data_IF_958508082507
#
_entry.id   IF_958508082507
#
_cell.length_a   1.000
_cell.length_b   1.000
_cell.length_c   1.000
_cell.angle_alpha   90.00
_cell.angle_beta   90.00
_cell.angle_gamma   90.00
#
_symmetry.space_group_name_H-M   'P 1'
#
loop_
_entity.id
_entity.type
_entity.pdbx_description
1 polymer ?
#
# COMPACT_ATOMS: atom_id res chain seq x y z
N UNK A 1 69.50 21.39 1.44
CA UNK A 1 68.15 20.08 0.98
C UNK A 1 67.30 20.08 1.65
N UNK A 2 66.03 21.05 0.96
CA UNK A 2 64.80 21.25 1.58
C UNK A 2 63.89 21.47 0.22
N UNK A 3 63.37 20.38 -0.51
CA UNK A 3 62.12 20.26 -1.37
C UNK A 3 60.87 19.35 -0.99
N UNK A 4 61.34 18.50 -0.02
CA UNK A 4 59.99 17.29 0.20
C UNK A 4 58.75 17.86 1.08
N UNK A 5 58.74 18.83 1.66
CA UNK A 5 57.57 19.32 2.55
C UNK A 5 56.60 20.18 1.58
N UNK A 6 56.72 20.55 0.80
CA UNK A 6 56.12 20.80 -0.45
C UNK A 6 54.93 19.89 -1.36
N UNK A 7 55.46 19.13 -1.43
CA UNK A 7 54.58 17.64 -1.89
C UNK A 7 53.73 16.76 -1.54
N UNK A 8 54.50 16.58 -0.15
CA UNK A 8 52.98 15.88 0.67
C UNK A 8 51.86 16.59 1.19
N UNK A 9 51.94 18.05 1.33
CA UNK A 9 51.02 18.96 1.42
C UNK A 9 50.14 18.92 0.05
N UNK A 10 50.56 19.44 -0.61
CA UNK A 10 49.35 19.28 -2.07
C UNK A 10 49.00 17.70 -2.08
N UNK A 11 49.69 16.48 -1.90
CA UNK A 11 48.91 15.47 -2.63
C UNK A 11 47.94 14.90 -1.15
N UNK A 12 48.09 15.61 0.23
CA UNK A 12 46.86 15.80 0.94
C UNK A 12 45.65 16.54 0.98
N UNK A 13 46.27 17.42 0.14
CA UNK A 13 44.78 18.33 -0.10
C UNK A 13 44.08 17.58 -1.22
N UNK A 14 45.22 17.05 -2.61
CA UNK A 14 44.21 16.30 -3.63
C UNK A 14 43.39 15.24 -3.17
N UNK A 15 43.92 14.19 -2.33
CA UNK A 15 43.11 13.48 -1.44
C UNK A 15 41.83 13.99 -0.55
N UNK A 16 41.77 14.54 -0.05
CA UNK A 16 40.91 15.54 0.40
C UNK A 16 39.48 16.05 -0.31
N UNK A 17 40.14 16.80 -1.42
CA UNK A 17 39.25 17.08 -2.75
C UNK A 17 38.53 15.75 -3.13
N UNK A 18 38.96 15.18 -3.48
CA UNK A 18 38.19 13.92 -4.09
C UNK A 18 37.78 13.44 -3.31
N UNK A 19 37.59 13.13 -1.58
CA UNK A 19 36.91 12.55 -0.71
C UNK A 19 35.17 13.41 -0.90
N UNK A 20 35.35 15.15 -1.08
CA UNK A 20 34.38 16.49 -1.27
C UNK A 20 33.46 15.72 -2.14
N UNK A 21 33.87 15.14 -2.99
CA UNK A 21 33.36 14.91 -4.88
C UNK A 21 31.91 13.62 -5.05
N UNK A 22 32.51 12.97 -4.10
CA UNK A 22 31.64 11.63 -3.86
C UNK A 22 31.01 11.59 -3.11
N UNK A 23 30.54 12.77 -1.78
CA UNK A 23 29.86 12.96 -0.90
C UNK A 23 28.35 13.22 -1.70
N UNK A 24 28.72 14.54 -2.79
CA UNK A 24 28.07 15.31 -3.56
C UNK A 24 26.99 13.92 -4.36
N UNK A 25 27.78 13.18 -4.46
CA UNK A 25 26.66 12.39 -5.85
C UNK A 25 25.81 11.21 -5.03
N UNK A 26 26.31 11.10 -4.10
CA UNK A 26 25.32 10.13 -3.26
C UNK A 26 24.49 10.65 -2.69
N UNK A 27 24.45 12.08 -2.45
CA UNK A 27 23.19 13.29 -1.62
C UNK A 27 22.07 13.67 -2.89
N UNK A 28 22.59 13.90 -4.46
CA UNK A 28 22.02 14.06 -5.77
C UNK A 28 21.37 12.63 -5.75
N UNK A 29 21.56 11.31 -5.73
CA UNK A 29 21.16 9.96 -6.17
C UNK A 29 19.66 9.73 -5.26
N UNK A 30 20.12 10.15 -3.86
CA UNK A 30 19.28 9.95 -2.81
C UNK A 30 17.82 11.19 -2.84
N UNK A 31 17.74 12.48 -2.74
CA UNK A 31 17.13 13.50 -3.45
C UNK A 31 16.27 12.90 -4.55
N UNK A 32 16.75 12.63 -5.60
CA UNK A 32 16.17 11.87 -6.62
C UNK A 32 15.60 10.76 -6.18
N UNK A 33 15.55 9.95 -5.97
CA UNK A 33 15.26 8.52 -5.07
C UNK A 33 13.80 8.81 -4.25
N UNK A 34 13.92 9.81 -3.84
CA UNK A 34 12.98 10.34 -2.85
C UNK A 34 11.86 11.00 -3.84
N UNK A 35 12.67 11.79 -4.39
CA UNK A 35 11.62 12.98 -5.34
C UNK A 35 10.68 11.71 -5.96
N UNK A 36 11.33 10.70 -6.77
CA UNK A 36 10.76 9.74 -7.43
C UNK A 36 9.58 9.07 -6.54
N UNK A 37 9.75 8.52 -5.74
CA UNK A 37 9.05 7.79 -4.62
C UNK A 37 7.81 8.67 -4.57
N UNK A 38 7.73 10.24 -4.01
CA UNK A 38 6.84 11.28 -4.00
C UNK A 38 6.03 11.35 -5.24
N UNK A 39 6.53 11.09 -6.11
CA UNK A 39 5.87 10.94 -7.69
C UNK A 39 4.95 9.84 -8.20
N UNK A 40 5.33 8.82 -7.27
CA UNK A 40 4.03 7.55 -7.22
C UNK A 40 2.46 7.82 -6.66
N UNK A 41 1.54 7.53 -7.60
CA UNK A 41 0.24 7.76 -7.60
C UNK A 41 -0.44 6.36 -7.40
N UNK A 42 -1.25 6.28 -6.44
CA UNK A 42 -2.25 5.05 -6.01
C UNK A 42 -3.59 5.78 -5.93
N UNK A 43 -4.26 4.23 -6.31
CA UNK A 43 -5.71 4.89 -6.08
C UNK A 43 -6.14 3.16 -5.19
N UNK A 44 -7.41 2.76 -5.01
CA UNK A 44 -8.36 2.06 -4.53
C UNK A 44 -8.83 1.10 -6.02
N UNK A 45 -8.59 0.31 -6.02
CA UNK A 45 -8.85 -0.39 -7.15
C UNK A 45 -10.31 -1.65 -7.05
N UNK A 46 -9.94 -2.65 -6.28
CA UNK A 46 -11.65 -2.98 -6.05
C UNK A 46 -11.06 -3.87 -4.71
N UNK A 47 -11.83 -4.61 -4.28
CA UNK A 47 -12.17 -5.47 -3.21
C UNK A 47 -12.53 -7.13 -3.86
N UNK A 48 -11.27 -8.05 -3.40
CA UNK A 48 -11.55 -9.35 -4.37
C UNK A 48 -11.56 -10.67 -3.25
N UNK A 49 -11.82 -11.67 -3.65
CA UNK A 49 -12.29 -12.95 -2.80
C UNK A 49 -13.05 -12.40 -1.34
N UNK A 50 -13.43 -11.61 -1.27
CA UNK A 50 -14.20 -11.03 0.22
C UNK A 50 -14.91 -12.64 0.34
N UNK A 51 -14.54 -13.20 1.67
CA UNK A 51 -15.59 -14.19 2.99
C UNK A 51 -15.66 -13.92 4.19
N UNK A 52 -16.60 -14.21 4.61
CA UNK A 52 -16.78 -14.31 6.17
C UNK A 52 -17.60 -15.67 6.34
N UNK A 53 -16.59 -16.08 7.03
CA UNK A 53 -16.83 -17.41 7.86
C UNK A 53 -16.19 -18.75 6.81
N UNK A 54 -15.25 -18.11 5.86
CA UNK A 54 -15.29 -19.06 4.74
C UNK A 54 -16.55 -18.88 3.60
N UNK A 55 -17.23 -18.39 3.74
CA UNK A 55 -18.17 -18.02 2.69
C UNK A 55 -18.37 -17.06 1.56
N UNK A 56 -18.15 -17.42 1.04
CA UNK A 56 -18.02 -16.68 -0.48
C UNK A 56 -19.21 -15.56 -0.68
N UNK A 57 -18.88 -13.91 -0.52
CA UNK A 57 -19.53 -13.25 -0.87
C UNK A 57 -19.73 -12.64 -2.28
N UNK A 58 -18.55 -12.94 -3.01
CA UNK A 58 -19.02 -12.49 -4.83
C UNK A 58 -20.23 -13.34 -5.38
N UNK A 59 -21.11 -12.15 -6.03
CA UNK A 59 -22.33 -12.86 -6.05
C UNK A 59 -23.47 -12.35 -5.72
N UNK A 60 -23.56 -12.26 -4.56
CA UNK A 60 -24.15 -12.51 -3.37
C UNK A 60 -24.71 -10.44 -3.12
N UNK A 61 -26.01 -10.17 -3.22
CA UNK A 61 -26.48 -9.27 -3.46
C UNK A 61 -27.56 -8.81 -1.84
N UNK A 62 -27.89 -10.06 -1.16
CA UNK A 62 -29.17 -10.01 0.07
C UNK A 62 -28.87 -11.11 0.63
N UNK A 63 -29.38 -10.94 2.22
CA UNK A 63 -29.19 -11.81 3.29
C UNK A 63 -30.00 -13.13 2.68
N UNK A 64 -31.16 -13.04 1.96
CA UNK A 64 -31.95 -13.95 0.75
C UNK A 64 -31.02 -14.76 0.19
N UNK A 65 -29.90 -14.60 -0.34
CA UNK A 65 -29.03 -15.11 -1.10
C UNK A 65 -28.08 -16.30 -0.72
N UNK A 66 -27.70 -16.24 0.49
CA UNK A 66 -27.39 -17.50 1.54
C UNK A 66 -27.96 -19.21 1.45
N UNK A 67 -27.52 -19.85 1.32
CA UNK A 67 -28.35 -21.45 1.60
C UNK A 67 -28.35 -21.71 3.29
N UNK A 68 -29.40 -22.23 3.48
CA UNK A 68 -30.08 -22.08 5.35
C UNK A 68 -28.75 -22.71 5.98
N UNK A 69 -27.70 -23.27 5.65
CA UNK A 69 -26.57 -23.88 6.28
C UNK A 69 -25.64 -22.68 6.28
N UNK A 70 -25.50 -21.84 5.62
CA UNK A 70 -24.44 -20.44 5.68
C UNK A 70 -25.48 -19.38 6.51
N UNK A 71 -26.83 -19.63 6.33
CA UNK A 71 -27.22 -18.39 7.48
C UNK A 71 -27.23 -18.75 8.57
N UNK A 72 -27.45 -20.32 9.07
CA UNK A 72 -26.92 -20.63 10.12
C UNK A 72 -25.78 -20.39 11.21
N UNK A 73 -24.63 -20.54 10.16
CA UNK A 73 -23.50 -20.53 10.24
C UNK A 73 -23.38 -18.81 10.45
N UNK A 74 -23.79 -17.98 10.24
CA UNK A 74 -23.53 -16.73 10.24
C UNK A 74 -24.24 -15.97 11.27
N UNK A 75 -25.47 -16.60 11.80
CA UNK A 75 -26.35 -16.54 13.35
C UNK A 75 -25.52 -17.26 14.36
N UNK A 76 -24.65 -18.30 14.47
CA UNK A 76 -23.86 -18.98 15.35
C UNK A 76 -22.82 -18.06 15.58
N UNK A 77 -22.17 -17.18 14.42
CA UNK A 77 -20.92 -16.77 14.81
C UNK A 77 -21.29 -15.25 15.18
N UNK A 78 -22.00 -14.81 15.15
CA UNK A 78 -22.91 -13.44 15.85
C UNK A 78 -23.00 -13.92 16.88
N UNK A 79 -24.16 -15.02 17.14
CA UNK A 79 -23.83 -15.03 18.89
C UNK A 79 -22.93 -15.30 19.74
N UNK A 80 -22.28 -16.42 18.96
CA UNK A 80 -20.55 -16.02 19.47
C UNK A 80 -19.78 -14.88 19.67
N UNK A 81 -20.13 -14.02 18.96
CA UNK A 81 -19.75 -12.50 18.91
C UNK A 81 -17.87 -12.42 18.50
N UNK A 82 -18.37 -13.45 17.19
CA UNK A 82 -16.88 -13.54 16.18
C UNK A 82 -17.59 -13.64 14.95
N UNK A 83 -17.05 -12.58 14.16
CA UNK A 83 -17.44 -12.69 12.46
C UNK A 83 -16.54 -12.16 11.72
N UNK A 84 -15.28 -13.48 11.74
CA UNK A 84 -14.00 -13.38 10.40
C UNK A 84 -14.34 -13.05 9.09
N UNK A 85 -13.65 -12.25 8.73
CA UNK A 85 -13.51 -11.73 7.01
C UNK A 85 -12.69 -11.81 6.50
N UNK A 86 -12.21 -12.68 5.54
CA UNK A 86 -11.04 -12.00 4.63
C UNK A 86 -11.65 -11.37 3.01
N UNK A 87 -10.21 -10.77 2.83
CA UNK A 87 -10.31 -10.01 1.55
C UNK A 87 -9.16 -9.35 1.25
N UNK A 88 -9.07 -9.52 -0.18
CA UNK A 88 -7.71 -8.70 -0.91
C UNK A 88 -8.12 -7.43 -1.24
N UNK A 89 -7.38 -6.22 -0.99
CA UNK A 89 -7.45 -4.94 -1.67
C UNK A 89 -6.77 -4.79 -2.67
N UNK A 90 -6.95 -4.53 -3.85
CA UNK A 90 -6.42 -4.08 -4.86
C UNK A 90 -5.98 -2.74 -5.06
N UNK A 91 -4.55 -2.58 -5.04
CA UNK A 91 -4.52 -1.33 -5.60
C UNK A 91 -4.30 -0.91 -6.73
N UNK A 92 -4.12 0.17 -7.66
CA UNK A 92 -3.40 0.36 -8.76
C UNK A 92 -2.12 1.41 -8.07
N UNK A 93 -0.94 0.93 -8.67
CA UNK A 93 -0.12 2.12 -8.61
C UNK A 93 0.44 2.48 -9.81
N UNK A 94 0.92 3.95 -10.22
CA UNK A 94 0.84 4.37 -11.02
C UNK A 94 2.64 4.93 -11.45
N UNK A 95 3.97 5.12 -12.08
CA UNK A 95 4.89 5.61 -11.87
C UNK A 95 4.83 6.12 -13.03
N UNK A 96 4.94 7.39 -12.66
CA UNK A 96 4.70 8.71 -13.78
C UNK A 96 6.81 8.89 -14.61
N UNK A 97 7.37 8.00 -13.98
CA UNK A 97 8.87 8.50 -14.07
C UNK A 97 9.18 8.07 -15.86
N UNK A 98 8.70 8.10 -16.81
CA UNK A 98 8.81 7.43 -18.28
C UNK A 98 9.57 8.00 -19.30
N UNK A 99 10.13 8.82 -18.59
CA UNK A 99 11.51 9.25 -19.34
C UNK A 99 11.06 10.89 -20.04
N UNK A 100 9.22 11.06 -19.74
CA UNK A 100 9.30 12.25 -20.14
C UNK A 100 9.35 13.70 -19.37
N UNK A 101 9.48 14.42 -19.76
CA UNK A 101 9.73 15.86 -19.59
C UNK A 101 10.97 15.76 -18.41
N UNK A 102 12.15 15.24 -19.28
CA UNK A 102 13.61 15.71 -18.57
C UNK A 102 13.71 14.87 -17.53
N UNK A 103 12.77 13.89 -17.03
CA UNK A 103 13.29 13.18 -16.11
C UNK A 103 13.82 11.64 -16.16
N UNK A 104 14.49 10.88 -16.04
CA UNK A 104 15.36 9.66 -16.58
C UNK A 104 13.67 8.87 -15.97
N UNK A 105 13.64 7.59 -17.49
CA UNK A 105 12.61 6.44 -16.61
C UNK A 105 13.50 5.80 -15.78
N UNK A 106 12.37 5.54 -14.81
CA UNK A 106 12.88 4.45 -13.59
C UNK A 106 12.19 3.41 -13.21
N UNK A 107 12.16 2.32 -13.04
CA UNK A 107 11.54 1.33 -12.15
C UNK A 107 11.88 1.84 -10.91
N UNK A 108 10.60 1.75 -10.04
CA UNK A 108 10.57 1.86 -8.95
C UNK A 108 10.00 0.54 -7.95
N UNK A 109 10.42 -0.34 -6.77
CA UNK A 109 10.67 -1.24 -6.37
C UNK A 109 9.99 -1.56 -4.77
N UNK A 110 8.40 -1.63 -5.16
CA UNK A 110 7.94 -0.94 -3.83
C UNK A 110 8.09 -2.49 -2.84
N UNK A 111 8.74 -2.30 -1.41
CA UNK A 111 9.32 -3.40 -0.68
C UNK A 111 8.21 -3.37 0.58
N UNK A 112 7.48 -1.89 0.65
CA UNK A 112 6.16 -2.11 1.79
C UNK A 112 5.19 -0.94 1.22
N UNK A 113 4.14 -1.84 2.20
CA UNK A 113 2.94 -0.60 1.51
C UNK A 113 2.18 -0.52 3.06
N UNK A 114 2.55 -0.70 4.16
CA UNK A 114 1.57 -0.77 5.57
C UNK A 114 1.00 0.46 5.24
N UNK A 115 -0.41 -0.25 5.45
CA UNK A 115 -1.54 0.37 4.75
C UNK A 115 -2.75 -0.36 6.14
N UNK A 116 -3.39 0.98 7.18
CA UNK A 116 -4.38 1.08 8.06
C UNK A 116 -5.20 1.17 7.42
N UNK A 117 -6.37 0.02 7.53
CA UNK A 117 -7.96 0.23 6.69
C UNK A 117 -8.62 0.80 7.29
N UNK A 118 -9.26 1.35 6.55
CA UNK A 118 -10.87 2.27 7.41
C UNK A 118 -11.55 1.84 6.60
N UNK A 119 -12.90 1.46 7.48
CA UNK A 119 -14.41 1.17 7.28
C UNK A 119 -14.88 2.02 7.27
N UNK A 120 -15.82 2.50 6.61
CA UNK A 120 -16.72 4.01 7.03
C UNK A 120 -16.16 4.68 7.83
N UNK A 121 -14.96 5.03 7.86
CA UNK A 121 -13.78 6.12 8.71
C UNK A 121 -13.37 5.18 9.73
N UNK A 122 -13.63 4.46 10.23
CA UNK A 122 -13.33 3.23 11.41
C UNK A 122 -12.22 3.15 11.21
N UNK A 123 -10.83 3.17 11.83
CA UNK A 123 -9.82 2.44 11.60
C UNK A 123 -9.85 1.36 11.94
N UNK A 124 -9.27 0.64 11.75
CA UNK A 124 -9.63 -1.48 11.66
C UNK A 124 -8.09 -1.75 11.40
N UNK A 125 -7.76 -2.63 10.59
CA UNK A 125 -6.60 -3.86 10.66
C UNK A 125 -5.59 -2.98 9.86
N UNK A 126 -4.46 -3.18 9.92
CA UNK A 126 -3.38 -3.35 9.47
C UNK A 126 -2.57 -4.21 8.66
N UNK A 127 -2.53 -4.07 7.06
CA UNK A 127 -2.13 -4.99 6.28
C UNK A 127 -0.94 -4.13 5.58
N UNK A 128 0.24 -4.97 4.51
CA UNK A 128 1.14 -5.22 3.98
C UNK A 128 1.60 -6.02 3.11
N UNK A 129 1.82 -5.73 1.60
CA UNK A 129 2.16 -6.24 0.62
C UNK A 129 3.11 -7.56 0.96
N UNK A 130 2.93 -8.71 0.19
CA UNK A 130 3.24 -9.72 1.15
C UNK A 130 4.92 -10.36 0.16
N UNK A 131 5.26 -9.42 -0.70
CA UNK A 131 6.34 -9.10 -1.57
C UNK A 131 6.75 -7.99 -2.15
N UNK A 132 8.10 -8.08 -2.76
CA UNK A 132 7.93 -6.61 -3.57
C UNK A 132 7.85 -6.82 -4.75
N UNK A 133 7.13 -5.78 -5.10
CA UNK A 133 6.26 -5.67 -6.55
C UNK A 133 7.08 -4.27 -7.22
N UNK A 134 7.59 -4.44 -8.13
CA UNK A 134 8.21 -3.37 -9.31
C UNK A 134 6.88 -2.84 -9.70
N UNK A 135 6.98 -1.28 -10.31
CA UNK A 135 6.13 -0.15 -10.50
C UNK A 135 7.01 0.39 -11.87
N UNK A 136 6.97 -0.16 -13.08
CA UNK A 136 7.42 0.15 -14.06
C UNK A 136 7.25 1.58 -14.21
N UNK A 137 8.48 2.69 -14.86
CA UNK A 137 8.47 4.04 -15.55
C UNK A 137 7.22 3.82 -16.56
N UNK A 138 6.70 3.46 -16.81
CA UNK A 138 5.66 3.45 -17.91
C UNK A 138 4.36 4.68 -18.41
N UNK A 139 4.10 4.94 -16.93
CA UNK A 139 2.66 5.69 -16.38
C UNK A 139 1.58 4.36 -16.77
N UNK A 140 1.78 3.20 -16.99
CA UNK A 140 0.62 2.28 -16.51
C UNK A 140 0.60 1.75 -14.94
N UNK A 141 -0.82 1.58 -15.38
CA UNK A 141 -1.31 1.09 -13.79
C UNK A 141 -0.11 -0.22 -13.04
N UNK A 142 0.06 -0.44 -12.24
CA UNK A 142 0.74 -2.04 -11.71
C UNK A 142 -0.64 -2.31 -10.21
N UNK A 143 -0.92 -3.57 -10.27
CA UNK A 143 -2.01 -3.99 -9.46
C UNK A 143 -0.99 -4.57 -8.07
N UNK A 144 -1.15 -4.05 -7.11
CA UNK A 144 -0.90 -4.16 -6.04
C UNK A 144 -1.54 -5.13 -4.90
N UNK A 145 -1.38 -6.12 -4.58
CA UNK A 145 -2.73 -6.54 -3.71
C UNK A 145 -2.72 -7.00 -2.50
N UNK A 146 -3.12 -6.69 -1.29
CA UNK A 146 -3.22 -6.57 -0.33
C UNK A 146 -4.30 -7.56 0.64
N UNK A 147 -3.94 -8.76 1.40
CA UNK A 147 -4.38 -9.42 2.01
C UNK A 147 -4.39 -9.31 3.44
N UNK A 148 -6.08 -9.31 3.74
CA UNK A 148 -6.39 -8.63 5.33
C UNK A 148 -7.67 -9.67 5.43
N UNK A 149 -7.40 -9.59 6.70
CA UNK A 149 -8.66 -10.37 7.85
C UNK A 149 -8.89 -9.69 8.90
N UNK A 150 -10.04 -9.22 8.87
CA UNK A 150 -11.07 -8.49 10.32
C UNK A 150 -11.85 -9.33 10.86
N UNK A 151 -11.72 -9.15 12.06
CA UNK A 151 -13.02 -9.53 13.05
C UNK A 151 -14.46 -8.56 12.76
N UNK A 152 -15.40 -8.68 12.10
CA UNK A 152 -16.29 -7.52 11.41
C UNK A 152 -17.12 -7.14 13.16
N UNK A 153 -17.30 -8.05 13.59
CA UNK A 153 -17.99 -8.16 14.86
C UNK A 153 -17.16 -7.27 15.93
N UNK A 154 -15.99 -7.25 16.10
CA UNK A 154 -14.69 -6.58 16.87
C UNK A 154 -15.23 -5.33 16.64
N UNK A 155 -15.47 -4.86 15.50
CA UNK A 155 -15.14 -3.21 15.29
C UNK A 155 -16.91 -2.21 14.75
N UNK A 156 -17.58 -3.41 14.84
CA UNK A 156 -18.95 -3.20 14.13
C UNK A 156 -20.26 -3.55 14.71
N UNK A 157 -20.08 -4.01 15.76
CA UNK A 157 -21.45 -4.79 16.44
C UNK A 157 -22.75 -4.06 17.01
N UNK A 158 -22.26 -2.82 17.03
CA UNK A 158 -23.88 -1.72 17.03
C UNK A 158 -24.27 -2.12 16.17
N UNK A 159 -24.03 -2.23 14.81
CA UNK A 159 -24.58 -2.41 13.55
C UNK A 159 -25.67 -3.36 13.74
N UNK A 160 -25.49 -4.48 14.65
CA UNK A 160 -26.58 -5.55 15.18
C UNK A 160 -26.15 -6.57 13.63
N UNK A 161 -27.11 -7.71 13.82
CA UNK A 161 -26.90 -9.13 12.87
C UNK A 161 -27.21 -8.47 11.29
N UNK A 162 -28.51 -7.82 11.44
CA UNK A 162 -28.39 -7.43 9.88
C UNK A 162 -26.97 -6.34 9.29
N UNK A 163 -27.14 -5.34 9.96
CA UNK A 163 -26.36 -4.34 9.87
C UNK A 163 -25.04 -4.80 9.35
N UNK A 164 -24.59 -5.61 10.11
CA UNK A 164 -23.12 -6.34 9.72
C UNK A 164 -22.94 -7.56 8.76
N UNK A 165 -24.13 -8.12 8.16
CA UNK A 165 -24.37 -8.70 7.12
C UNK A 165 -24.37 -7.77 6.05
N UNK A 166 -25.32 -6.33 6.03
CA UNK A 166 -25.42 -5.54 4.81
C UNK A 166 -23.71 -4.81 4.94
N UNK A 167 -23.29 -4.83 5.97
CA UNK A 167 -21.70 -3.81 5.24
C UNK A 167 -21.13 -4.99 4.74
N UNK A 168 -21.34 -6.53 5.49
CA UNK A 168 -20.11 -7.32 4.20
C UNK A 168 -20.55 -7.07 3.13
N UNK A 169 -21.81 -7.58 2.65
CA UNK A 169 -22.31 -7.32 1.28
C UNK A 169 -22.15 -6.11 0.29
N UNK A 170 -21.76 -5.46 1.12
CA UNK A 170 -21.48 -3.67 0.65
C UNK A 170 -20.27 -3.72 0.35
N UNK A 171 -19.32 -4.41 0.97
CA UNK A 171 -17.74 -4.43 0.73
C UNK A 171 -17.30 -5.80 -0.43
N UNK A 172 -17.79 -7.20 -0.15
CA UNK A 172 -17.58 -7.83 -0.93
C UNK A 172 -18.55 -8.40 -1.66
N UNK A 173 -19.93 -8.25 -1.89
CA UNK A 173 -20.97 -8.85 -2.53
C UNK A 173 -20.77 -8.64 -3.96
N UNK A 174 -21.88 -8.51 -4.56
CA UNK A 174 -22.25 -8.51 -5.97
C UNK A 174 -22.17 -6.85 -6.50
N UNK A 175 -22.78 -5.88 -5.67
CA UNK A 175 -22.53 -4.26 -5.39
C UNK A 175 -21.66 -3.87 -4.95
N UNK A 176 -20.28 -4.39 -4.80
CA UNK A 176 -19.45 -3.77 -4.14
C UNK A 176 -18.93 -2.00 -4.16
N UNK A 177 -19.36 -1.27 -2.83
CA UNK A 177 -19.32 -0.26 -2.64
C UNK A 177 -17.63 0.19 -2.25
N UNK A 178 -16.71 0.39 -3.08
CA UNK A 178 -15.62 0.84 -2.66
C UNK A 178 -15.76 1.93 -2.49
N UNK A 179 -16.48 2.90 -1.98
CA UNK A 179 -15.89 4.37 -1.27
C UNK A 179 -16.54 4.70 -0.05
N UNK A 180 -16.47 3.09 0.64
CA UNK A 180 -16.59 2.95 2.35
C UNK A 180 -15.21 2.41 2.82
N UNK A 181 -14.31 2.21 1.82
CA UNK A 181 -13.08 1.85 2.24
C UNK A 181 -11.88 2.97 1.79
N UNK A 182 -11.17 3.10 2.72
CA UNK A 182 -10.05 3.76 2.42
C UNK A 182 -9.12 3.29 3.05
N UNK A 183 -7.11 3.42 2.67
CA UNK A 183 -6.16 3.25 3.21
C UNK A 183 -5.59 4.55 3.77
N UNK A 184 -5.10 4.14 4.93
CA UNK A 184 -4.11 5.10 5.36
C UNK A 184 -2.70 4.39 5.42
N UNK A 185 -1.93 4.77 4.02
CA UNK A 185 -0.80 4.25 3.79
C UNK A 185 0.72 4.67 3.87
N UNK A 186 1.73 3.76 4.32
CA UNK A 186 3.27 4.54 4.24
C UNK A 186 3.84 3.54 2.98
N UNK A 187 4.43 4.14 1.82
CA UNK A 187 4.77 3.31 1.10
C UNK A 187 6.49 3.33 1.35
N UNK A 188 7.07 1.82 1.14
CA UNK A 188 8.38 2.05 1.11
C UNK A 188 9.33 1.53 0.01
N UNK A 189 10.30 1.72 -0.69
CA UNK A 189 11.07 1.54 -1.52
C UNK A 189 12.55 1.21 -1.88
N UNK A 190 12.90 -0.05 -1.95
CA UNK A 190 14.15 -0.24 -2.31
C UNK A 190 14.93 1.00 -2.96
N UNK A 191 15.73 1.04 -3.23
CA UNK A 191 17.39 2.05 -3.92
C UNK A 191 18.54 1.42 -3.75
N UNK A 192 19.17 1.91 -4.96
CA UNK A 192 20.88 1.55 -5.00
C UNK A 192 21.28 1.72 -3.46
N UNK A 193 20.92 3.26 -2.99
CA UNK A 193 21.46 3.76 -1.43
C UNK A 193 20.85 2.59 -0.34
N UNK A 194 19.83 2.29 -0.29
CA UNK A 194 18.88 0.94 0.70
C UNK A 194 17.98 1.82 0.49
N UNK A 195 16.59 0.80 1.72
CA UNK A 195 15.39 1.46 1.70
C UNK A 195 14.98 3.02 2.10
N UNK A 196 14.10 3.53 1.02
CA UNK A 196 13.66 4.83 1.54
C UNK A 196 12.08 4.74 1.86
N UNK A 197 11.23 5.12 3.31
CA UNK A 197 9.90 5.33 3.28
C UNK A 197 9.45 6.67 2.56
N UNK A 198 8.37 6.39 2.67
CA UNK A 198 7.21 8.07 2.08
C UNK A 198 7.71 8.62 3.90
N UNK A 199 7.75 10.11 3.19
CA UNK A 199 8.34 10.77 4.45
C UNK A 199 6.92 10.97 5.62
N UNK A 200 5.49 10.74 4.90
CA UNK A 200 4.31 10.91 5.99
C UNK A 200 3.12 9.61 5.68
N UNK A 201 2.30 9.77 5.66
CA UNK A 201 1.11 8.36 5.59
C UNK A 201 0.09 9.36 4.10
N UNK A 202 -0.15 8.44 3.61
CA UNK A 202 -1.35 8.91 2.08
C UNK A 202 -2.74 8.34 2.45
N UNK A 203 -3.67 8.68 2.18
CA UNK A 203 -4.90 8.32 2.04
C UNK A 203 -5.37 7.89 0.53
N UNK A 204 -5.25 6.38 0.11
CA UNK A 204 -5.81 5.83 -0.78
C UNK A 204 -7.02 5.89 -0.63
N UNK A 205 -7.83 6.36 -1.48
CA UNK A 205 -9.41 5.69 -2.21
C UNK A 205 -9.79 5.20 -3.18
N UNK A 206 -11.00 5.35 -3.99
CA UNK A 206 -11.14 4.58 -4.59
C UNK A 206 -11.49 5.33 -6.13
N UNK A 207 -11.53 6.87 -5.87
CA UNK A 207 -12.12 7.63 -6.68
C UNK A 207 -10.91 8.97 -7.67
N UNK A 208 -9.67 9.08 -6.96
CA UNK A 208 -8.63 9.31 -7.19
C UNK A 208 -7.49 8.97 -6.98
N UNK A 209 -6.78 9.30 -7.85
CA UNK A 209 -4.99 9.38 -7.58
C UNK A 209 -4.56 10.44 -6.66
N UNK A 210 -3.39 9.37 -5.64
CA UNK A 210 -2.98 10.05 -4.58
C UNK A 210 -1.22 9.58 -4.25
#
# INVERSE_FOLDING_TARGET
>A
MRPRLKTVGLSLCLLAAAGLIQSCASLEQFVSALSNLQRLQFRLADVSNFTVMGITLGGKSALSDFNVADGLRLVQAFAGKRLPAEFTINIEAVNPNDGRGGSPQTVSTLTGLESRLLIDNVPTVIGNVDRAIEIPGTGQATIIPIRMSIDLYSFFADKGYNGLINLALALGGARRDTTRIALDAQPRVTTPLGPIVYPGRITIISHEFR
#
